data_IF_785265012236
#
_entry.id   IF_785265012236
#
_cell.length_a   1.000
_cell.length_b   1.000
_cell.length_c   1.000
_cell.angle_alpha   90.00
_cell.angle_beta   90.00
_cell.angle_gamma   90.00
#
_symmetry.space_group_name_H-M   'P 1'
#
loop_
_entity.id
_entity.type
_entity.pdbx_description
1 polymer ?
#
# COMPACT_ATOMS: atom_id res chain seq x y z
N UNK A 1 -14.12 -17.38 -29.83
CA UNK A 1 -13.37 -16.11 -28.91
C UNK A 1 -13.23 -16.92 -28.00
N UNK A 2 -12.23 -17.44 -27.88
CA UNK A 2 -11.46 -18.57 -26.77
C UNK A 2 -10.89 -17.31 -25.58
N UNK A 3 -11.18 -17.63 -24.12
CA UNK A 3 -10.97 -16.97 -22.75
C UNK A 3 -9.42 -17.73 -22.64
N UNK A 4 -8.80 -17.47 -22.59
CA UNK A 4 -7.56 -17.28 -22.03
C UNK A 4 -7.29 -17.02 -20.56
N UNK A 5 -7.69 -17.97 -19.64
CA UNK A 5 -7.26 -18.30 -18.28
C UNK A 5 -5.92 -18.01 -17.94
N UNK A 6 -5.59 -17.79 -18.01
CA UNK A 6 -3.94 -17.82 -17.22
C UNK A 6 -3.93 -17.84 -15.78
N UNK A 7 -3.96 -19.34 -15.75
CA UNK A 7 -3.29 -19.68 -13.99
C UNK A 7 -2.04 -19.73 -13.67
N UNK A 8 -2.06 -18.24 -12.84
CA UNK A 8 -0.32 -18.20 -12.23
C UNK A 8 -0.43 -19.59 -11.22
N UNK A 9 0.57 -20.36 -11.67
CA UNK A 9 1.13 -21.47 -10.85
C UNK A 9 1.67 -21.28 -9.93
N UNK A 10 1.75 -20.55 -8.46
CA UNK A 10 2.51 -20.52 -7.76
C UNK A 10 3.28 -21.79 -7.50
N UNK A 11 4.61 -21.75 -7.84
CA UNK A 11 5.44 -22.88 -7.24
C UNK A 11 6.70 -22.88 -6.01
N UNK A 12 5.67 -23.76 -5.49
CA UNK A 12 6.25 -24.25 -4.12
C UNK A 12 7.29 -24.88 -4.18
N UNK A 13 8.51 -24.19 -4.15
CA UNK A 13 10.17 -24.90 -4.33
C UNK A 13 9.88 -25.45 -2.61
N UNK A 14 9.65 -26.53 -3.06
CA UNK A 14 9.75 -27.75 -1.75
C UNK A 14 11.29 -28.16 -2.13
N UNK A 15 12.25 -27.89 -0.96
CA UNK A 15 13.67 -28.42 -1.70
C UNK A 15 13.90 -29.46 -0.34
N UNK A 16 13.96 -30.99 -0.80
CA UNK A 16 14.32 -31.77 0.39
C UNK A 16 16.13 -31.89 0.70
N UNK A 17 16.73 -32.52 1.45
CA UNK A 17 18.15 -32.99 2.15
C UNK A 17 18.79 -32.29 2.76
N UNK A 18 19.13 -32.79 3.88
CA UNK A 18 19.18 -33.99 4.54
C UNK A 18 20.04 -33.81 6.00
N UNK A 19 19.81 -34.66 6.92
CA UNK A 19 19.91 -35.06 8.11
C UNK A 19 21.27 -35.59 7.79
N UNK A 20 22.63 -35.05 8.55
CA UNK A 20 23.94 -35.49 9.25
C UNK A 20 24.29 -35.35 10.30
N UNK A 21 24.31 -35.91 11.56
CA UNK A 21 24.50 -35.67 12.64
C UNK A 21 25.91 -35.62 12.87
N UNK A 22 26.56 -34.80 13.37
CA UNK A 22 28.08 -34.61 14.52
C UNK A 22 27.87 -34.10 15.55
N UNK A 23 27.91 -34.48 16.28
CA UNK A 23 28.49 -34.08 18.22
C UNK A 23 29.50 -32.90 17.98
N UNK A 24 29.23 -31.40 17.71
CA UNK A 24 29.72 -30.00 17.79
C UNK A 24 29.62 -29.29 19.16
N UNK A 25 29.99 -29.13 20.05
CA UNK A 25 29.31 -28.44 21.40
C UNK A 25 29.85 -26.86 20.84
N UNK A 26 29.22 -25.87 19.91
CA UNK A 26 29.15 -24.77 19.54
C UNK A 26 27.48 -24.03 19.89
N UNK A 27 27.50 -22.80 20.45
CA UNK A 27 26.44 -22.68 21.24
C UNK A 27 25.86 -21.93 19.72
N UNK A 28 25.28 -22.15 18.76
CA UNK A 28 24.57 -21.74 17.95
C UNK A 28 24.13 -20.40 17.90
N UNK A 29 23.59 -19.39 18.05
CA UNK A 29 22.80 -18.74 17.85
C UNK A 29 21.89 -18.85 17.43
N UNK A 30 20.58 -19.37 17.52
CA UNK A 30 19.48 -20.18 16.05
C UNK A 30 18.90 -18.33 16.24
N UNK A 31 19.19 -17.48 14.97
CA UNK A 31 18.62 -16.41 14.35
C UNK A 31 17.19 -16.46 14.04
N UNK A 32 16.20 -16.38 15.13
CA UNK A 32 14.88 -16.51 15.09
C UNK A 32 14.76 -15.37 13.89
N UNK A 33 13.73 -15.59 12.42
CA UNK A 33 13.09 -15.15 11.59
C UNK A 33 12.03 -14.22 11.92
N UNK A 34 12.09 -13.08 11.97
CA UNK A 34 11.26 -12.10 12.84
C UNK A 34 10.40 -12.39 11.01
N UNK A 35 9.37 -12.67 11.55
CA UNK A 35 8.14 -12.39 9.82
C UNK A 35 7.71 -10.79 10.57
N UNK A 36 8.05 -10.49 9.23
CA UNK A 36 7.32 -9.14 9.15
C UNK A 36 6.37 -9.27 8.50
N UNK A 37 4.84 -8.60 8.81
CA UNK A 37 4.03 -8.32 8.20
C UNK A 37 3.72 -7.48 7.59
N UNK A 38 3.83 -7.63 6.13
CA UNK A 38 3.34 -6.33 5.52
C UNK A 38 2.32 -5.95 5.40
N UNK A 39 1.72 -4.31 5.58
CA UNK A 39 1.01 -3.51 5.81
C UNK A 39 0.77 -2.82 4.83
N UNK A 40 -0.52 -3.24 4.05
CA UNK A 40 -0.53 -2.23 3.01
C UNK A 40 -1.84 -1.89 2.80
N UNK A 41 -2.04 -0.58 2.09
CA UNK A 41 -3.35 0.22 2.05
C UNK A 41 -3.58 0.52 0.97
N UNK A 42 -4.60 0.69 0.33
CA UNK A 42 -5.13 0.79 -0.80
C UNK A 42 -6.45 1.50 -1.12
N UNK A 43 -6.75 2.45 -2.03
CA UNK A 43 -7.92 2.75 -2.82
C UNK A 43 -8.30 3.50 -4.39
N UNK A 44 -9.17 3.05 -4.69
CA UNK A 44 -9.48 2.98 -6.59
C UNK A 44 -10.29 4.14 -6.59
N UNK A 45 -9.57 4.86 -7.71
CA UNK A 45 -10.31 5.82 -8.83
C UNK A 45 -10.83 5.49 -10.09
N UNK A 46 -11.60 5.98 -10.39
CA UNK A 46 -11.97 5.44 -11.63
C UNK A 46 -11.88 6.30 -12.80
N UNK A 47 -11.48 5.34 -13.98
CA UNK A 47 -10.82 6.11 -15.08
C UNK A 47 -11.38 5.79 -16.30
N UNK A 48 -11.82 6.08 -17.16
CA UNK A 48 -13.15 5.39 -18.07
C UNK A 48 -14.13 4.58 -17.84
N UNK A 49 -13.92 3.06 -18.07
CA UNK A 49 -14.46 2.14 -18.23
C UNK A 49 -13.82 1.14 -17.07
N UNK A 50 -12.52 1.73 -16.48
CA UNK A 50 -12.00 0.66 -15.30
C UNK A 50 -11.59 1.75 -14.08
N UNK A 51 -10.75 1.21 -13.68
CA UNK A 51 -10.07 2.27 -12.21
C UNK A 51 -9.01 2.31 -12.00
N UNK A 52 -8.12 3.15 -11.50
CA UNK A 52 -6.55 3.08 -11.41
C UNK A 52 -6.66 2.72 -9.51
N UNK A 53 -5.74 1.91 -9.31
CA UNK A 53 -5.89 1.81 -7.85
C UNK A 53 -4.48 1.70 -6.85
N UNK A 54 -4.54 2.71 -5.99
CA UNK A 54 -3.18 3.65 -5.53
C UNK A 54 -3.16 2.57 -3.93
N UNK A 55 -1.48 2.41 -4.13
CA UNK A 55 -1.45 1.29 -3.06
C UNK A 55 0.35 1.84 -2.08
N UNK A 56 -0.39 2.21 -0.78
CA UNK A 56 0.86 2.49 -0.26
C UNK A 56 1.33 1.58 1.21
N UNK A 57 2.52 1.39 0.94
CA UNK A 57 2.80 0.44 1.92
C UNK A 57 3.33 1.32 3.17
N UNK A 58 3.17 0.40 4.43
CA UNK A 58 3.29 1.01 5.72
C UNK A 58 4.02 0.49 6.56
N UNK A 59 4.87 -0.70 6.02
CA UNK A 59 5.20 -1.75 7.09
C UNK A 59 6.21 -1.11 7.96
N UNK A 60 7.06 -0.65 7.31
CA UNK A 60 8.69 0.07 8.39
C UNK A 60 8.24 1.06 8.85
N UNK A 61 7.25 1.34 9.67
CA UNK A 61 6.67 2.57 10.02
C UNK A 61 6.70 2.27 12.19
N UNK A 62 7.99 2.45 12.38
CA UNK A 62 7.83 2.25 14.08
C UNK A 62 5.93 2.99 14.81
N UNK A 63 6.21 1.38 15.30
CA UNK A 63 4.71 2.12 16.17
C UNK A 63 3.30 2.53 15.69
N UNK A 64 2.81 2.62 13.77
CA UNK A 64 2.16 2.23 13.14
C UNK A 64 1.44 1.03 13.40
N UNK A 65 0.22 1.14 14.39
CA UNK A 65 -1.35 0.15 14.54
C UNK A 65 -2.05 -0.18 13.58
N UNK A 66 -2.15 -1.16 12.79
CA UNK A 66 -3.06 -0.84 11.67
C UNK A 66 -4.63 -0.99 12.08
N UNK A 67 -4.28 -1.81 13.62
CA UNK A 67 -6.04 -1.86 13.78
C UNK A 67 -6.63 -0.36 14.31
N UNK A 68 -5.57 0.45 14.91
CA UNK A 68 -6.16 1.74 14.99
C UNK A 68 -5.99 2.70 14.03
N UNK A 69 -5.03 2.81 13.69
CA UNK A 69 -4.55 4.36 12.60
C UNK A 69 -5.08 4.18 11.44
N UNK A 70 -5.50 5.27 10.89
CA UNK A 70 -5.93 5.64 9.65
C UNK A 70 -5.33 5.81 8.46
N UNK A 71 -4.97 5.66 7.42
CA UNK A 71 -4.40 6.53 6.09
C UNK A 71 -5.43 6.77 5.06
N UNK A 72 -5.30 7.90 4.85
CA UNK A 72 -5.70 9.16 3.95
C UNK A 72 -4.60 9.38 2.18
N UNK A 73 -5.65 9.13 1.35
CA UNK A 73 -4.96 10.06 0.26
C UNK A 73 -5.83 10.61 0.12
N UNK A 74 -5.20 12.29 -0.43
CA UNK A 74 -5.51 13.35 -0.96
C UNK A 74 -4.60 13.74 -2.17
N UNK A 75 -5.07 14.82 -3.04
CA UNK A 75 -4.54 15.69 -4.00
C UNK A 75 -5.38 16.29 -5.06
N UNK A 76 -4.73 16.12 -6.22
CA UNK A 76 -5.63 17.21 -7.42
C UNK A 76 -6.98 16.28 -7.90
N UNK A 77 -6.80 14.87 -7.21
CA UNK A 77 -7.75 13.87 -7.68
C UNK A 77 -8.86 14.05 -6.95
N UNK A 78 -8.63 14.93 -5.41
CA UNK A 78 -9.63 15.35 -4.47
C UNK A 78 -9.96 17.01 -4.07
N UNK A 79 -9.53 17.87 -5.01
CA UNK A 79 -8.96 18.99 -5.17
C UNK A 79 -8.64 19.49 -4.26
N UNK A 80 -7.55 18.75 -3.49
CA UNK A 80 -6.81 19.06 -2.62
C UNK A 80 -7.48 19.30 -0.76
N UNK A 81 -8.91 18.34 -0.76
CA UNK A 81 -9.76 18.18 0.36
C UNK A 81 -8.67 17.64 1.25
N UNK A 82 -9.23 18.63 2.72
CA UNK A 82 -8.39 18.03 3.93
C UNK A 82 -8.49 16.92 4.33
N UNK A 83 -7.52 16.22 4.69
CA UNK A 83 -7.08 14.57 5.20
C UNK A 83 -8.14 14.31 5.87
N UNK A 84 -9.03 13.25 5.95
CA UNK A 84 -10.62 13.23 7.31
C UNK A 84 -11.21 13.63 7.50
N UNK A 85 -11.22 14.97 6.49
CA UNK A 85 -12.47 15.55 6.42
C UNK A 85 -13.82 14.85 5.41
N UNK A 86 -13.12 14.20 4.51
CA UNK A 86 -14.01 13.31 3.78
C UNK A 86 -13.91 11.73 4.00
N UNK A 87 -14.15 10.88 4.71
CA UNK A 87 -13.41 9.93 4.58
C UNK A 87 -14.06 8.84 3.74
N UNK A 88 -15.38 8.67 3.36
CA UNK A 88 -15.81 7.93 2.31
C UNK A 88 -15.16 8.04 1.20
N UNK A 89 -14.54 9.13 0.82
CA UNK A 89 -13.53 9.34 -0.68
C UNK A 89 -12.16 9.25 -0.31
N UNK A 90 -11.36 9.27 0.78
CA UNK A 90 -10.44 9.82 1.38
C UNK A 90 -9.72 8.71 2.16
N UNK A 91 -10.35 7.58 2.66
CA UNK A 91 -10.09 6.65 3.70
C UNK A 91 -9.53 5.69 2.67
N UNK A 92 -8.31 5.29 2.76
CA UNK A 92 -7.59 3.93 2.68
C UNK A 92 -8.14 2.71 3.25
N UNK A 93 -8.49 1.20 2.45
CA UNK A 93 -8.35 0.15 3.40
C UNK A 93 -7.04 -0.62 3.43
N UNK A 94 -7.13 -1.52 4.22
CA UNK A 94 -5.45 -2.30 4.89
C UNK A 94 -6.11 -3.08 4.02
N UNK A 95 -5.46 -3.55 3.20
CA UNK A 95 -5.53 -5.24 2.56
C UNK A 95 -4.69 -6.54 3.31
N UNK A 96 -5.79 -7.05 3.54
CA UNK A 96 -5.50 -7.99 4.62
C UNK A 96 -5.44 -9.55 3.85
N UNK A 97 -6.06 -9.41 2.39
CA UNK A 97 -5.86 -10.67 1.47
C UNK A 97 -6.31 -10.29 -0.11
N UNK A 98 -6.00 -10.73 -0.98
CA UNK A 98 -6.76 -10.72 -1.94
C UNK A 98 -7.93 -10.91 -2.74
N UNK A 99 -8.58 -10.83 -1.51
CA UNK A 99 -10.43 -10.57 -1.39
C UNK A 99 -11.00 -9.46 -0.69
N UNK A 100 -9.85 -8.88 -0.10
CA UNK A 100 -9.91 -7.22 -0.03
C UNK A 100 -11.10 -6.35 -0.58
N UNK A 101 -12.23 -6.47 -0.46
CA UNK A 101 -13.21 -5.15 -1.20
C UNK A 101 -12.45 -3.92 -1.22
N UNK A 102 -11.45 -3.00 -2.39
CA UNK A 102 -11.68 -1.87 -2.26
C UNK A 102 -12.27 -1.12 -2.75
N UNK A 103 -12.49 0.39 -1.99
CA UNK A 103 -13.49 1.06 -2.00
C UNK A 103 -12.92 1.92 -3.77
N UNK A 104 -14.11 2.04 -4.73
CA UNK A 104 -13.87 2.94 -6.00
C UNK A 104 -14.67 4.37 -5.40
N UNK A 105 -13.91 5.61 -6.11
CA UNK A 105 -13.99 6.89 -5.59
C UNK A 105 -14.14 7.44 -7.08
N UNK A 106 -14.94 8.48 -7.62
CA UNK A 106 -14.65 9.27 -8.84
C UNK A 106 -13.85 10.45 -8.61
N UNK A 107 -12.93 10.74 -9.28
CA UNK A 107 -11.87 11.55 -8.97
C UNK A 107 -12.38 13.14 -9.56
N UNK A 108 -12.05 14.28 -9.22
CA UNK A 108 -12.09 15.66 -9.33
C UNK A 108 -11.25 15.99 -10.82
N UNK A 109 -10.30 15.41 -10.68
CA UNK A 109 -9.22 15.45 -11.81
C UNK A 109 -8.62 13.72 -12.79
N UNK A 110 -8.51 14.16 -13.98
CA UNK A 110 -8.42 12.78 -14.48
C UNK A 110 -6.76 13.16 -15.31
N UNK A 111 -6.11 12.35 -15.78
CA UNK A 111 -5.04 12.69 -16.40
C UNK A 111 -3.75 12.54 -15.39
N UNK A 112 -2.74 13.41 -15.52
CA UNK A 112 -1.67 13.50 -14.53
C UNK A 112 -2.27 14.41 -13.06
N UNK A 113 -1.95 13.22 -12.35
CA UNK A 113 -2.57 13.89 -10.75
C UNK A 113 -1.23 14.04 -10.03
N UNK A 114 -1.13 15.28 -8.81
CA UNK A 114 -0.59 15.74 -7.84
C UNK A 114 -1.28 14.82 -6.41
N UNK A 115 -0.69 13.90 -5.88
CA UNK A 115 -1.73 13.48 -4.32
C UNK A 115 -0.38 13.24 -3.61
N UNK A 116 -0.31 13.08 -2.01
CA UNK A 116 0.17 12.52 -1.05
C UNK A 116 -0.33 11.67 -0.33
N UNK A 117 -0.16 10.88 0.72
CA UNK A 117 -0.58 9.77 1.57
C UNK A 117 -0.50 11.04 2.94
N UNK A 118 -1.46 10.71 3.90
CA UNK A 118 -1.63 10.94 5.35
C UNK A 118 -1.95 10.16 6.21
N UNK A 119 -1.84 10.32 7.80
CA UNK A 119 -2.38 9.34 8.92
C UNK A 119 -2.42 10.37 9.94
N UNK A 120 -3.75 9.39 10.50
CA UNK A 120 -3.40 9.99 11.96
C UNK A 120 -2.50 9.84 12.99
N UNK A 121 -1.84 8.43 12.91
CA UNK A 121 -0.80 8.37 13.67
C UNK A 121 0.33 9.82 13.75
N UNK A 122 0.35 10.38 12.79
CA UNK A 122 1.42 11.39 12.57
C UNK A 122 0.72 12.27 13.10
N UNK A 123 -0.20 12.91 12.75
CA UNK A 123 -1.21 13.82 13.30
C UNK A 123 -2.23 14.00 11.93
N UNK A 124 -3.77 14.65 12.52
CA UNK A 124 -4.35 14.93 12.21
C UNK A 124 -4.50 15.69 10.92
N UNK A 125 -5.14 15.69 9.97
CA UNK A 125 -5.18 16.69 8.65
C UNK A 125 -4.15 16.84 7.95
N UNK A 126 -3.69 18.14 7.80
CA UNK A 126 -2.56 18.39 6.59
C UNK A 126 -1.15 17.94 7.68
N UNK A 127 -0.73 18.06 9.00
CA UNK A 127 0.06 17.85 9.42
C UNK A 127 0.45 16.59 9.78
N UNK A 128 -0.37 15.30 9.13
CA UNK A 128 -0.37 14.28 9.28
C UNK A 128 0.17 13.47 8.07
N UNK A 129 1.08 14.31 6.91
CA UNK A 129 1.38 13.94 5.62
C UNK A 129 2.74 13.28 5.93
N UNK A 130 3.17 12.41 4.84
CA UNK A 130 4.03 11.81 4.97
C UNK A 130 5.46 12.57 5.14
N UNK A 131 5.58 13.74 4.72
CA UNK A 131 6.34 14.66 4.42
C UNK A 131 5.32 16.33 4.38
N UNK A 132 6.39 17.25 5.00
CA UNK A 132 5.70 18.41 4.96
C UNK A 132 6.52 19.08 3.49
N UNK A 133 5.09 19.92 2.97
CA UNK A 133 5.60 20.74 1.99
C UNK A 133 6.04 19.97 0.67
N UNK A 134 6.36 20.51 -0.34
CA UNK A 134 6.89 20.20 -1.98
C UNK A 134 8.25 18.69 -1.80
N UNK A 135 8.48 17.98 -2.47
CA UNK A 135 7.11 17.73 -3.80
C UNK A 135 5.69 16.45 -3.34
N UNK A 136 4.72 16.91 -4.13
CA UNK A 136 3.88 16.19 -3.82
C UNK A 136 4.55 14.61 -5.03
N UNK A 137 3.62 13.55 -4.92
CA UNK A 137 3.72 12.49 -5.89
C UNK A 137 3.05 13.14 -7.55
N UNK A 138 3.55 12.34 -8.07
CA UNK A 138 2.67 12.85 -9.66
C UNK A 138 1.95 11.39 -10.32
N UNK A 139 1.10 11.22 -10.51
CA UNK A 139 0.68 9.85 -11.57
C UNK A 139 0.15 9.94 -12.62
N UNK A 140 -0.23 9.30 -13.62
CA UNK A 140 -1.20 9.22 -14.72
C UNK A 140 -2.03 8.39 -14.63
N UNK A 141 -3.49 8.87 -14.12
CA UNK A 141 -4.83 8.49 -14.17
C UNK A 141 -4.98 7.20 -15.58
N UNK A 142 -4.63 6.00 -15.31
CA UNK A 142 -5.32 5.10 -16.24
C UNK A 142 -5.91 4.08 -16.05
N UNK A 143 -7.08 3.43 -16.78
CA UNK A 143 -8.33 2.71 -16.16
C UNK A 143 -6.78 0.99 -16.09
N UNK A 144 -6.89 0.23 -14.85
CA UNK A 144 -5.74 -0.59 -15.11
C UNK A 144 -4.45 -0.58 -14.46
N UNK A 145 -4.67 0.92 -13.94
CA UNK A 145 -2.81 1.08 -13.46
C UNK A 145 -2.93 0.84 -11.93
N UNK A 146 -1.81 0.48 -11.47
CA UNK A 146 -1.42 0.00 -10.16
C UNK A 146 -0.48 1.05 -9.61
N UNK A 147 -0.53 1.88 -8.68
CA UNK A 147 0.42 2.92 -8.61
C UNK A 147 1.24 2.29 -6.96
N UNK A 148 1.98 1.93 -7.05
CA UNK A 148 2.81 1.07 -5.77
C UNK A 148 3.40 2.23 -5.33
N UNK A 149 3.42 2.69 -3.70
CA UNK A 149 4.12 3.73 -3.07
C UNK A 149 5.17 3.25 -1.78
N UNK A 150 6.18 3.27 -1.25
CA UNK A 150 6.10 3.11 -0.01
C UNK A 150 6.23 4.60 0.65
N UNK A 151 5.59 4.43 1.94
CA UNK A 151 5.27 5.54 2.93
C UNK A 151 6.48 6.16 3.49
N UNK A 152 6.64 7.74 2.86
CA UNK A 152 7.89 8.29 3.42
C UNK A 152 9.15 8.79 2.33
N UNK A 153 8.72 7.53 1.27
CA UNK A 153 10.13 7.63 0.04
C UNK A 153 9.60 8.67 -0.78
N UNK A 154 10.28 9.84 -0.38
CA UNK A 154 10.17 11.15 -1.15
C UNK A 154 10.77 10.95 -2.74
N UNK A 155 9.56 11.27 -3.66
CA UNK A 155 10.00 12.13 -5.30
C UNK A 155 11.40 12.73 -4.96
N UNK A 156 12.41 12.67 -5.97
CA UNK A 156 13.45 13.52 -5.91
C UNK A 156 12.96 14.83 -7.31
#
# INVERSE_FOLDING_TARGET
MSLNKLTILFAALLLPFALMSCSDNTTGAEEEEEETTEVVYALSFTEGDGVATFFVDMTDIEGFDPATHKVYITGSLLNWTEPGTEPDRQEMVLIEDASTEIPVVTPEATGEVAYKYFSDFVAQGWDGGEWAGDPNRTATLTAGAEIQDIWGDQPE
#
